data_IF_627427137480
#
_entry.id   IF_627427137480
#
_cell.length_a   1.000
_cell.length_b   1.000
_cell.length_c   1.000
_cell.angle_alpha   90.00
_cell.angle_beta   90.00
_cell.angle_gamma   90.00
#
_symmetry.space_group_name_H-M   'P 1'
#
loop_
_entity.id
_entity.type
_entity.pdbx_description
1 polymer ?
#
# COMPACT_ATOMS: atom_id res chain seq x y z
N UNK A 1 4.83 1.45 6.91
CA UNK A 1 3.68 0.75 6.03
C UNK A 1 4.77 -0.78 5.65
N UNK A 2 5.61 -0.14 5.03
CA UNK A 2 6.45 -0.80 3.93
C UNK A 2 7.36 -2.43 4.90
N UNK A 3 7.31 -1.67 5.94
CA UNK A 3 8.23 -2.85 6.80
C UNK A 3 7.31 -3.58 7.37
N UNK A 4 5.95 -3.59 7.57
CA UNK A 4 5.07 -4.41 7.68
C UNK A 4 4.60 -5.27 6.86
N UNK A 5 4.96 -4.91 5.39
CA UNK A 5 4.84 -5.53 4.11
C UNK A 5 6.20 -6.50 3.99
N UNK A 6 7.16 -6.29 4.29
CA UNK A 6 8.18 -6.78 4.22
C UNK A 6 8.38 -7.99 4.95
N UNK A 7 7.92 -7.59 6.67
CA UNK A 7 7.58 -9.06 7.91
C UNK A 7 6.42 -10.07 7.19
N UNK A 8 5.76 -9.30 6.58
CA UNK A 8 4.64 -10.33 6.00
C UNK A 8 5.33 -11.18 4.88
N UNK A 9 5.83 -10.58 3.91
CA UNK A 9 6.56 -10.98 3.17
C UNK A 9 7.57 -12.43 2.78
N UNK A 10 8.55 -11.74 4.45
CA UNK A 10 9.46 -12.72 5.06
C UNK A 10 8.08 -14.20 5.74
N UNK A 11 7.11 -14.06 6.34
CA UNK A 11 6.15 -15.04 7.11
C UNK A 11 5.69 -16.09 6.09
N UNK A 12 5.47 -15.24 4.88
CA UNK A 12 4.19 -16.19 3.74
C UNK A 12 5.78 -16.69 3.07
N UNK A 13 6.30 -16.41 2.93
CA UNK A 13 7.62 -17.62 1.87
C UNK A 13 7.94 -18.80 3.03
N UNK A 14 8.01 -18.71 4.42
CA UNK A 14 8.13 -19.81 4.88
C UNK A 14 6.33 -20.82 4.81
N UNK A 15 5.97 -20.29 4.48
CA UNK A 15 4.77 -21.24 4.18
C UNK A 15 4.79 -22.44 2.94
N UNK A 16 5.74 -21.81 2.14
CA UNK A 16 5.77 -22.59 0.98
C UNK A 16 5.62 -21.16 -0.45
N UNK A 17 6.21 -21.85 -1.65
CA UNK A 17 6.58 -20.78 -2.59
C UNK A 17 5.13 -20.69 -3.36
N UNK A 18 4.18 -21.39 -2.98
CA UNK A 18 3.10 -22.13 -3.96
C UNK A 18 2.06 -20.60 -3.32
N UNK A 19 2.28 -20.01 -2.70
CA UNK A 19 1.74 -19.00 -2.03
C UNK A 19 1.90 -17.71 -2.20
N UNK A 20 0.98 -16.66 -2.76
CA UNK A 20 1.28 -15.01 -3.13
C UNK A 20 -0.18 -14.45 -2.79
N UNK A 21 -0.14 -13.70 -2.18
CA UNK A 21 -1.06 -12.14 -2.30
C UNK A 21 -0.88 -11.18 -2.84
N UNK A 22 -1.91 -9.91 -3.15
CA UNK A 22 -1.29 -9.13 -3.76
C UNK A 22 -1.72 -8.22 -2.16
N UNK A 23 -1.14 -6.83 -1.66
CA UNK A 23 -1.77 -6.59 -0.63
C UNK A 23 -1.10 -4.94 -0.80
N UNK A 24 -2.34 -3.76 -0.23
CA UNK A 24 -1.94 -2.70 -0.39
C UNK A 24 -2.31 -2.14 1.05
N UNK A 25 -0.92 -1.53 1.86
CA UNK A 25 -0.89 -1.46 3.53
C UNK A 25 -0.92 0.73 3.09
N UNK A 26 -2.09 0.85 3.70
CA UNK A 26 -2.14 2.45 4.24
C UNK A 26 -2.61 2.63 5.78
N UNK A 27 -1.77 3.77 6.50
CA UNK A 27 -2.29 4.35 7.77
C UNK A 27 -2.21 5.72 7.41
N UNK A 28 -3.23 6.11 7.65
CA UNK A 28 -3.90 7.25 7.36
C UNK A 28 -3.76 8.32 8.89
N UNK A 29 -3.55 9.54 9.05
CA UNK A 29 -2.74 10.35 10.26
C UNK A 29 -4.05 11.08 10.18
N UNK A 30 -5.41 11.08 10.71
CA UNK A 30 -6.48 12.80 10.91
C UNK A 30 -6.14 13.88 11.38
N UNK A 31 -5.13 13.65 11.99
CA UNK A 31 -4.42 15.51 12.82
C UNK A 31 -4.00 16.04 11.29
N UNK A 32 -2.75 15.04 10.85
CA UNK A 32 -1.72 15.45 9.65
C UNK A 32 -2.53 15.89 8.12
N UNK A 33 -3.71 14.95 8.18
CA UNK A 33 -4.32 14.92 6.84
C UNK A 33 -3.54 14.19 5.65
N UNK A 34 -2.58 13.18 6.44
CA UNK A 34 -2.16 12.61 5.44
C UNK A 34 -2.10 10.82 5.71
N UNK A 35 -1.62 10.17 4.09
CA UNK A 35 -1.67 8.67 4.13
C UNK A 35 -0.37 8.63 4.23
N UNK A 36 0.67 7.35 4.80
CA UNK A 36 1.48 6.88 4.25
C UNK A 36 0.95 5.34 3.95
N UNK A 37 1.35 5.13 2.32
CA UNK A 37 0.70 3.96 1.40
C UNK A 37 2.27 3.10 1.29
N UNK A 38 2.26 2.00 1.40
CA UNK A 38 3.21 0.75 0.19
C UNK A 38 2.13 -0.16 0.12
N UNK A 39 2.30 -0.70 -1.18
CA UNK A 39 2.08 -1.82 -2.25
C UNK A 39 2.52 -2.86 -2.77
N UNK A 40 2.51 -3.78 -2.54
CA UNK A 40 2.99 -5.41 -2.65
C UNK A 40 1.91 -6.05 -4.12
N UNK A 41 2.11 -5.51 -4.98
CA UNK A 41 1.45 -6.14 -5.71
C UNK A 41 0.02 -5.89 -6.49
N UNK A 42 -0.70 -4.30 -5.35
CA UNK A 42 -1.68 -4.46 -5.55
C UNK A 42 -2.17 -2.85 -6.91
N UNK A 43 -3.17 -3.36 -7.55
CA UNK A 43 -3.88 -2.51 -8.41
C UNK A 43 -3.46 -0.71 -7.59
N UNK A 44 -3.35 0.04 -8.01
CA UNK A 44 -3.19 1.29 -7.81
C UNK A 44 -4.55 2.06 -7.23
N UNK A 45 -4.55 2.39 -5.45
CA UNK A 45 -5.47 3.26 -4.94
C UNK A 45 -5.81 4.21 -6.13
N UNK A 46 -7.51 4.65 -5.61
CA UNK A 46 -7.91 5.84 -5.84
C UNK A 46 -8.54 6.99 -5.01
N UNK A 47 -8.34 7.86 -4.42
CA UNK A 47 -8.65 9.22 -3.83
C UNK A 47 -9.82 9.57 -4.44
N UNK A 48 -11.17 9.51 -3.58
CA UNK A 48 -11.95 10.45 -4.49
C UNK A 48 -12.25 11.82 -3.06
N UNK A 49 -12.10 12.72 -4.13
CA UNK A 49 -12.15 14.26 -3.18
C UNK A 49 -13.55 14.72 -2.66
N UNK A 50 -13.82 15.55 -1.76
CA UNK A 50 -15.30 15.89 -1.49
C UNK A 50 -15.78 16.77 -2.36
N UNK A 51 -15.12 16.91 -3.47
CA UNK A 51 -16.24 17.82 -4.98
C UNK A 51 -16.51 16.43 -6.16
N UNK A 52 -16.49 15.37 -5.76
CA UNK A 52 -16.57 14.50 -6.96
C UNK A 52 -15.34 13.77 -7.63
N UNK A 53 -14.32 14.81 -7.51
CA UNK A 53 -13.04 14.42 -8.51
C UNK A 53 -12.44 12.92 -7.69
N UNK A 54 -12.20 12.08 -8.61
CA UNK A 54 -11.72 10.81 -8.63
C UNK A 54 -9.76 11.09 -8.98
N UNK A 55 -9.01 10.54 -8.17
CA UNK A 55 -7.92 10.52 -8.80
C UNK A 55 -7.06 9.03 -8.46
N UNK A 56 -6.57 8.45 -9.29
CA UNK A 56 -5.73 7.56 -9.32
C UNK A 56 -3.97 7.44 -8.62
N UNK A 57 -3.96 7.23 -7.38
CA UNK A 57 -2.82 7.68 -6.61
C UNK A 57 -1.60 6.83 -7.00
N UNK A 58 -0.45 7.41 -7.18
CA UNK A 58 0.92 6.69 -7.75
C UNK A 58 1.53 6.17 -6.45
N UNK A 59 1.38 4.99 -6.47
CA UNK A 59 2.06 4.34 -5.52
C UNK A 59 3.27 3.19 -5.80
N UNK A 60 4.61 3.05 -6.47
CA UNK A 60 5.74 2.55 -6.05
C UNK A 60 4.80 1.28 -5.65
N UNK A 61 4.61 -0.23 -6.84
CA UNK A 61 4.87 -1.41 -6.89
C UNK A 61 5.54 -2.43 -6.47
N UNK A 62 5.43 -2.88 -5.36
CA UNK A 62 6.54 -4.01 -4.91
C UNK A 62 5.90 -5.16 -6.01
N UNK A 63 6.37 -6.48 -5.32
CA UNK A 63 6.30 -7.66 -5.45
C UNK A 63 4.76 -8.61 -4.77
N UNK A 64 3.98 -9.47 -5.52
CA UNK A 64 3.28 -9.58 -4.19
C UNK A 64 3.97 -10.02 -3.18
N UNK A 65 3.23 -10.14 -1.98
CA UNK A 65 3.33 -11.12 -1.11
C UNK A 65 3.62 -12.73 -0.62
N UNK A 66 4.89 -12.95 -0.63
CA UNK A 66 5.20 -14.56 -0.72
C UNK A 66 6.25 -14.57 -2.20
N UNK A 67 6.53 -13.85 -2.92
CA UNK A 67 7.48 -13.63 -4.07
C UNK A 67 8.75 -13.33 -3.79
N UNK A 68 9.08 -12.29 -2.80
CA UNK A 68 9.73 -11.45 -2.76
C UNK A 68 10.58 -11.04 -4.02
N UNK A 69 12.49 -10.62 -3.71
CA UNK A 69 12.74 -10.38 -5.32
C UNK A 69 12.96 -8.62 -4.92
N UNK A 70 12.02 -7.95 -4.63
CA UNK A 70 12.16 -6.22 -4.62
C UNK A 70 11.87 -5.99 -2.92
N UNK A 71 12.16 -4.76 -2.82
CA UNK A 71 11.69 -3.88 -1.53
C UNK A 71 10.28 -3.31 -1.61
N UNK A 72 9.78 -3.05 -0.56
CA UNK A 72 8.49 -2.53 -0.33
C UNK A 72 9.14 -1.24 -0.17
N UNK A 73 8.31 -0.28 -0.86
CA UNK A 73 8.75 1.17 -0.61
C UNK A 73 7.30 1.86 -0.42
N UNK A 74 7.41 2.49 1.21
CA UNK A 74 6.28 3.28 1.22
C UNK A 74 6.56 5.09 0.81
N UNK A 75 5.12 5.77 -0.09
CA UNK A 75 4.96 7.27 -0.41
C UNK A 75 4.18 7.72 1.19
N UNK A 76 4.11 9.32 1.29
CA UNK A 76 3.76 10.11 1.82
C UNK A 76 2.64 11.07 0.98
N UNK A 77 1.19 10.91 0.93
CA UNK A 77 0.34 11.27 0.21
C UNK A 77 -0.66 12.27 1.05
N UNK A 78 -1.21 13.50 0.38
CA UNK A 78 -2.20 14.58 0.94
C UNK A 78 -3.60 13.24 1.33
N UNK A 79 -4.70 13.59 1.92
CA UNK A 79 -5.85 12.96 2.36
C UNK A 79 -6.22 14.01 3.15
N UNK A 80 -7.25 15.02 2.09
CA UNK A 80 -7.61 15.94 2.91
C UNK A 80 -9.10 15.45 3.24
N UNK A 81 -10.03 16.19 4.54
CA UNK A 81 -10.40 16.02 5.46
C UNK A 81 -11.64 15.45 4.67
N UNK A 82 -12.67 14.54 4.61
CA UNK A 82 -13.69 14.15 4.12
C UNK A 82 -13.26 13.65 2.58
N UNK A 83 -12.25 13.25 2.15
CA UNK A 83 -11.65 12.35 0.94
C UNK A 83 -11.90 11.56 1.47
N UNK A 84 -12.26 10.04 0.94
CA UNK A 84 -12.63 8.85 0.78
C UNK A 84 -11.34 7.86 -0.31
#
# INVERSE_FOLDING_TARGET
PQEVLHHLDEQAQRLGSDRMATCLYAVYDPVAHRITIANAGHPPPVLLHLGGRAEVLRVPAGAPIGVGGVDFEAVELDAPAGAT
#
